data_IF_389092879305
#
_entry.id   IF_389092879305
#
_cell.length_a   1.000
_cell.length_b   1.000
_cell.length_c   1.000
_cell.angle_alpha   90.00
_cell.angle_beta   90.00
_cell.angle_gamma   90.00
#
_symmetry.space_group_name_H-M   'P 1'
#
loop_
_entity.id
_entity.type
_entity.pdbx_description
1 polymer ?
#
# COMPACT_ATOMS: atom_id res chain seq x y z
N UNK A 1 35.24 8.04 -34.02
CA UNK A 1 35.32 8.06 -32.17
C UNK A 1 33.34 7.28 -32.08
N UNK A 2 33.36 6.58 -31.31
CA UNK A 2 31.98 6.27 -31.00
C UNK A 2 31.69 6.92 -29.91
N UNK A 3 30.07 7.20 -30.51
CA UNK A 3 29.30 6.97 -28.98
C UNK A 3 27.66 6.81 -29.47
N UNK A 4 27.23 5.16 -29.17
CA UNK A 4 25.73 5.03 -28.90
C UNK A 4 25.37 6.17 -27.52
N UNK A 5 24.18 6.49 -28.14
CA UNK A 5 23.29 7.12 -27.38
C UNK A 5 21.72 6.92 -27.94
N UNK A 6 22.05 5.62 -27.07
CA UNK A 6 20.62 5.00 -26.79
C UNK A 6 19.79 4.86 -25.54
N UNK A 7 18.94 6.02 -25.73
CA UNK A 7 18.33 5.75 -24.08
C UNK A 7 17.23 4.91 -24.49
N UNK A 8 17.37 3.58 -23.46
CA UNK A 8 16.39 2.26 -23.71
C UNK A 8 15.26 3.20 -21.94
N UNK A 9 14.28 2.94 -22.97
CA UNK A 9 13.16 3.29 -21.78
C UNK A 9 12.94 2.15 -21.15
N UNK A 10 13.18 2.24 -19.80
CA UNK A 10 13.08 1.49 -19.00
C UNK A 10 11.49 1.18 -18.65
N UNK A 11 11.21 0.06 -19.30
CA UNK A 11 10.06 -0.72 -19.03
C UNK A 11 10.09 -1.11 -17.33
N UNK A 12 9.60 -0.33 -16.44
CA UNK A 12 9.63 -1.01 -15.20
C UNK A 12 8.03 -2.37 -15.54
N UNK A 13 8.43 -3.62 -15.46
CA UNK A 13 7.72 -4.76 -15.48
C UNK A 13 6.25 -4.13 -14.74
N UNK A 14 5.52 -4.24 -15.29
CA UNK A 14 4.38 -3.71 -14.67
C UNK A 14 3.34 -4.58 -13.33
N UNK A 15 4.12 -5.32 -12.59
CA UNK A 15 3.89 -5.67 -11.38
C UNK A 15 4.93 -5.26 -10.45
N UNK A 16 5.29 -4.35 -9.60
CA UNK A 16 5.76 -4.64 -8.66
C UNK A 16 5.33 -3.80 -7.57
N UNK A 17 4.01 -2.90 -7.76
CA UNK A 17 3.59 -2.24 -6.89
C UNK A 17 1.72 -2.55 -5.99
N UNK A 18 1.29 -2.86 -6.87
CA UNK A 18 -0.24 -3.20 -6.55
C UNK A 18 -0.20 -4.55 -5.23
N UNK A 19 0.79 -5.40 -6.18
CA UNK A 19 1.17 -6.40 -4.82
C UNK A 19 1.61 -6.44 -3.76
N UNK A 20 2.37 -5.05 -3.52
CA UNK A 20 2.96 -4.47 -2.29
C UNK A 20 2.41 -4.15 -1.39
N UNK A 21 1.03 -2.89 -1.71
CA UNK A 21 0.14 -2.20 -1.42
C UNK A 21 -0.84 -3.60 -0.35
N UNK A 22 -1.56 -4.17 -1.28
CA UNK A 22 -2.26 -4.98 -0.60
C UNK A 22 -1.37 -6.67 0.23
N UNK A 23 -0.32 -6.58 0.38
CA UNK A 23 0.46 -7.64 1.14
C UNK A 23 0.62 -6.45 2.62
N UNK A 24 1.37 -4.98 2.07
CA UNK A 24 1.38 -4.46 3.42
C UNK A 24 0.15 -3.97 4.23
N UNK A 25 -1.18 -4.08 3.69
CA UNK A 25 -2.20 -3.82 4.24
C UNK A 25 -2.97 -4.92 4.70
N UNK A 26 -2.87 -6.05 4.62
CA UNK A 26 -2.95 -7.41 4.95
C UNK A 26 -2.22 -7.64 6.11
N UNK A 27 -1.10 -7.31 6.07
CA UNK A 27 -0.14 -7.43 7.54
C UNK A 27 -0.09 -6.43 8.73
N UNK A 28 -0.60 -5.10 8.21
CA UNK A 28 -1.02 -4.11 8.94
C UNK A 28 -2.78 -4.88 9.81
N UNK A 29 -3.66 -5.09 8.63
CA UNK A 29 -4.98 -5.56 9.29
C UNK A 29 -4.76 -6.72 10.20
N UNK A 30 -3.53 -7.64 10.15
CA UNK A 30 -3.54 -8.34 11.08
C UNK A 30 -2.88 -8.20 12.38
N UNK A 31 -1.24 -7.47 11.76
CA UNK A 31 -0.89 -6.81 12.94
C UNK A 31 -1.97 -6.03 14.06
N UNK A 32 -2.91 -5.24 13.54
CA UNK A 32 -3.96 -5.21 14.50
C UNK A 32 -5.20 -6.12 15.10
N UNK A 33 -5.35 -6.95 14.52
CA UNK A 33 -6.17 -7.80 14.94
C UNK A 33 -5.46 -8.31 15.79
N UNK A 34 -4.29 -8.43 16.20
CA UNK A 34 -3.56 -9.47 17.31
C UNK A 34 -3.08 -9.00 17.97
N UNK A 35 -3.47 -7.35 18.14
CA UNK A 35 -2.96 -6.38 19.26
C UNK A 35 -4.33 -6.10 20.05
N UNK A 36 -5.49 -6.31 19.61
CA UNK A 36 -7.07 -6.41 19.92
C UNK A 36 -7.64 -5.10 19.22
N UNK A 37 -7.00 -4.30 17.96
CA UNK A 37 -7.86 -3.26 17.73
C UNK A 37 -8.54 -3.22 17.18
N UNK A 38 -9.87 -2.50 16.46
CA UNK A 38 -10.30 -2.83 14.91
C UNK A 38 -9.01 -2.11 14.29
N UNK A 39 -8.97 -2.78 13.20
CA UNK A 39 -8.38 -3.08 11.94
C UNK A 39 -8.53 -1.71 11.31
N UNK A 40 -10.01 -1.66 11.16
CA UNK A 40 -10.57 -1.34 10.02
C UNK A 40 -11.08 0.98 10.53
N UNK A 41 -10.60 1.11 11.32
CA UNK A 41 -11.04 2.10 12.20
C UNK A 41 -10.01 2.70 12.51
N UNK A 42 -8.46 1.91 12.52
CA UNK A 42 -7.12 2.41 12.49
C UNK A 42 -6.32 2.45 11.24
N UNK A 43 -6.71 1.70 10.40
CA UNK A 43 -6.92 2.01 9.30
C UNK A 43 -7.16 3.48 8.41
N UNK A 44 -8.16 3.24 8.41
CA UNK A 44 -9.01 4.68 8.30
C UNK A 44 -8.39 5.90 8.85
N UNK A 45 -8.55 5.76 9.88
CA UNK A 45 -7.49 7.10 10.90
C UNK A 45 -6.23 7.27 10.49
N UNK A 46 -5.29 6.39 10.25
CA UNK A 46 -3.79 6.73 9.47
C UNK A 46 -4.22 6.80 8.26
N UNK A 47 -5.37 6.64 6.97
CA UNK A 47 -5.28 7.27 5.89
C UNK A 47 -6.13 8.85 6.01
N UNK A 48 -6.61 9.28 6.95
CA UNK A 48 -7.14 10.35 7.16
C UNK A 48 -6.63 11.10 7.49
N UNK A 49 -5.24 11.10 8.68
CA UNK A 49 -4.66 12.16 9.47
C UNK A 49 -3.08 11.58 9.24
N UNK A 50 -2.52 10.65 8.05
CA UNK A 50 -1.45 10.07 7.87
C UNK A 50 -0.48 9.86 9.28
N UNK A 51 -1.17 10.44 10.56
CA UNK A 51 -0.28 9.93 11.43
C UNK A 51 -0.14 8.06 12.12
N UNK A 52 1.34 7.90 12.01
CA UNK A 52 1.89 6.45 11.96
C UNK A 52 1.37 5.72 13.27
N UNK A 53 0.87 6.65 14.45
CA UNK A 53 0.48 6.26 15.59
C UNK A 53 -0.50 4.78 15.79
N UNK A 54 -1.35 5.35 14.64
CA UNK A 54 -2.91 4.32 14.27
C UNK A 54 -2.40 3.19 14.34
N UNK A 55 -1.22 3.00 14.01
CA UNK A 55 -0.83 1.52 13.30
C UNK A 55 0.32 1.04 14.26
N UNK A 56 0.10 -0.28 15.25
CA UNK A 56 0.65 -0.76 16.00
C UNK A 56 2.00 -1.18 15.05
N UNK A 57 3.14 -1.36 15.82
CA UNK A 57 4.99 -1.69 16.08
C UNK A 57 5.01 -3.48 15.24
N UNK A 58 3.89 -3.45 15.59
CA UNK A 58 3.61 -4.95 15.53
C UNK A 58 4.11 -5.45 14.26
N UNK A 59 4.78 -7.10 14.09
CA UNK A 59 4.89 -7.59 12.73
C UNK A 59 5.37 -5.94 11.94
N UNK A 60 6.11 -5.44 12.05
CA UNK A 60 6.89 -4.37 11.36
C UNK A 60 5.96 -3.30 11.28
N UNK A 61 4.54 -3.69 10.94
CA UNK A 61 3.87 -3.22 10.35
C UNK A 61 3.37 -1.84 10.21
N UNK A 62 3.67 -0.80 11.28
CA UNK A 62 4.29 0.88 11.02
C UNK A 62 4.96 1.24 10.55
N UNK A 63 6.39 0.54 10.22
CA UNK A 63 7.46 0.73 9.49
C UNK A 63 7.21 0.53 7.77
N UNK A 64 6.35 -0.81 7.34
CA UNK A 64 5.37 -1.66 6.04
C UNK A 64 4.33 -0.44 5.79
N UNK A 65 3.60 -0.01 6.52
CA UNK A 65 2.83 1.10 5.49
C UNK A 65 3.85 2.17 5.50
N UNK A 66 4.64 3.03 6.16
CA UNK A 66 5.35 4.15 5.99
C UNK A 66 5.75 3.96 4.62
N UNK A 67 6.18 2.56 4.55
CA UNK A 67 6.79 3.13 3.26
C UNK A 67 6.37 2.74 1.64
N UNK A 68 4.46 3.36 1.88
CA UNK A 68 4.02 3.76 1.01
C UNK A 68 3.33 4.57 1.13
N UNK A 69 2.91 5.71 -0.18
CA UNK A 69 2.71 6.98 -0.22
C UNK A 69 0.84 6.70 0.34
N UNK A 70 0.62 7.46 1.04
CA UNK A 70 -0.91 7.70 1.11
C UNK A 70 -1.91 7.42 0.36
N UNK A 71 -1.84 8.39 -0.97
CA UNK A 71 -2.58 8.06 -2.40
C UNK A 71 -2.33 7.37 -2.93
N UNK A 72 -1.33 6.84 -2.80
CA UNK A 72 -0.89 5.32 -3.25
C UNK A 72 -2.02 4.13 -2.61
N UNK A 73 -2.07 3.97 -1.23
CA UNK A 73 -3.33 3.69 -0.54
C UNK A 73 -4.50 3.57 -0.99
N UNK A 74 -4.68 4.98 -1.33
CA UNK A 74 -6.20 5.45 -1.00
C UNK A 74 -6.10 4.61 -2.80
N UNK A 75 -5.58 5.26 -3.49
CA UNK A 75 -6.06 4.65 -5.24
C UNK A 75 -6.23 3.45 -5.34
N UNK A 76 -5.02 2.45 -4.52
CA UNK A 76 -5.56 1.01 -4.82
C UNK A 76 -6.93 0.45 -3.80
N UNK A 77 -7.04 1.23 -3.49
CA UNK A 77 -8.46 1.05 -2.42
C UNK A 77 -9.59 1.24 -3.65
N UNK A 78 -9.68 2.70 -4.24
CA UNK A 78 -10.56 2.97 -4.99
C UNK A 78 -10.47 1.97 -5.69
N UNK A 79 -9.74 1.68 -6.95
CA UNK A 79 -9.35 0.74 -7.95
C UNK A 79 -10.10 -0.47 -7.64
N UNK A 80 -9.62 -1.20 -6.68
CA UNK A 80 -9.94 -2.88 -5.96
C UNK A 80 -11.49 -2.74 -5.74
N UNK A 81 -12.28 -1.49 -4.84
CA UNK A 81 -13.83 -0.83 -4.64
C UNK A 81 -14.22 -1.37 -6.04
N UNK A 82 -14.41 -0.37 -7.28
CA UNK A 82 -14.30 -0.53 -8.63
C UNK A 82 -14.85 -1.39 -9.20
N UNK A 83 -13.63 -2.05 -9.07
CA UNK A 83 -13.31 -3.35 -10.13
C UNK A 83 -13.96 -4.40 -9.41
N UNK A 84 -14.51 -4.73 -8.19
CA UNK A 84 -15.78 -5.51 -7.40
C UNK A 84 -16.59 -5.47 -7.62
N UNK A 85 -17.25 -4.33 -8.01
CA UNK A 85 -18.58 -3.67 -8.66
C UNK A 85 -18.52 -4.03 -10.14
N UNK A 86 -17.72 -3.57 -11.29
CA UNK A 86 -17.83 -4.35 -12.82
C UNK A 86 -17.92 -5.50 -12.97
N UNK A 87 -18.30 -6.41 -12.56
CA UNK A 87 -18.78 -7.60 -12.89
C UNK A 87 -19.89 -7.44 -14.42
N UNK A 88 -18.50 -7.19 -15.59
CA UNK A 88 -19.19 -7.41 -16.57
C UNK A 88 -19.69 -8.71 -16.91
#
# INVERSE_FOLDING_TARGET
MSSFDQTMQFHFSEEPAETNVREVLLTVYDALKEKGYNPINQIVGYLLSGDPAYIPRHKDARALIRKIERDELIEELVKFYLQGQRKD
#
